data_IF_848275391663
#
_entry.id   IF_848275391663
#
_cell.length_a   1.000
_cell.length_b   1.000
_cell.length_c   1.000
_cell.angle_alpha   90.00
_cell.angle_beta   90.00
_cell.angle_gamma   90.00
#
_symmetry.space_group_name_H-M   'P 1'
#
loop_
_entity.id
_entity.type
_entity.pdbx_description
1 polymer ?
#
# COMPACT_ATOMS: atom_id res chain seq x y z
N UNK A 1 -0.80 1.46 -16.14
CA UNK A 1 -2.54 1.32 -16.06
C UNK A 1 -2.76 0.39 -15.56
N UNK A 2 -3.63 0.49 -14.09
CA UNK A 2 -4.01 -0.75 -13.34
C UNK A 2 -5.02 -1.76 -13.68
N UNK A 3 -4.54 -2.93 -13.07
CA UNK A 3 -5.11 -3.94 -13.59
C UNK A 3 -6.87 -4.40 -13.30
N UNK A 4 -7.18 -3.96 -12.57
CA UNK A 4 -8.90 -3.15 -12.29
C UNK A 4 -9.54 -2.75 -12.97
N UNK A 5 -8.67 -1.74 -13.83
CA UNK A 5 -9.86 -0.88 -14.47
C UNK A 5 -10.54 -1.78 -15.38
N UNK A 6 -11.49 -1.14 -15.62
CA UNK A 6 -12.85 -1.62 -16.82
C UNK A 6 -11.88 -1.10 -18.37
N UNK A 7 -12.56 -1.95 -19.32
CA UNK A 7 -12.79 -1.26 -20.35
C UNK A 7 -13.26 0.34 -20.60
N UNK A 8 -13.43 1.37 -21.88
CA UNK A 8 -13.86 2.20 -21.52
C UNK A 8 -15.28 2.28 -21.39
N UNK A 9 -15.71 3.09 -20.80
CA UNK A 9 -17.14 3.25 -20.96
C UNK A 9 -17.92 3.19 -22.02
N UNK A 10 -19.21 3.29 -22.71
CA UNK A 10 -19.67 2.85 -23.45
C UNK A 10 -19.77 4.56 -24.05
N UNK A 11 -20.50 5.45 -23.33
CA UNK A 11 -20.01 7.40 -23.25
C UNK A 11 -18.67 7.76 -23.65
N UNK A 12 -18.08 7.18 -22.76
CA UNK A 12 -16.47 7.57 -22.85
C UNK A 12 -15.59 7.18 -24.38
N UNK A 13 -16.10 6.03 -24.73
CA UNK A 13 -15.78 5.32 -25.78
C UNK A 13 -16.50 6.50 -27.33
N UNK A 14 -17.85 6.95 -27.43
CA UNK A 14 -18.47 7.58 -28.04
C UNK A 14 -17.99 8.90 -28.25
N UNK A 15 -17.42 9.11 -27.07
CA UNK A 15 -16.50 10.67 -26.96
C UNK A 15 -15.06 10.20 -27.63
N UNK A 16 -14.39 9.37 -27.75
CA UNK A 16 -13.15 9.53 -27.93
C UNK A 16 -13.63 9.19 -29.36
N UNK A 17 -14.38 8.62 -30.34
CA UNK A 17 -14.70 8.11 -31.37
C UNK A 17 -15.12 9.70 -32.01
N UNK A 18 -15.78 10.23 -31.41
CA UNK A 18 -16.57 11.99 -31.60
C UNK A 18 -15.23 12.54 -31.91
N UNK A 19 -14.06 12.39 -31.26
CA UNK A 19 -13.52 13.64 -31.67
C UNK A 19 -11.88 13.01 -32.26
N UNK A 20 -11.56 12.06 -32.24
CA UNK A 20 -10.03 11.52 -32.41
C UNK A 20 -10.09 11.47 -33.65
N UNK A 21 -9.06 11.92 -34.74
CA UNK A 21 -8.96 11.14 -36.12
C UNK A 21 -8.82 9.80 -36.16
N UNK A 22 -9.95 9.31 -37.13
CA UNK A 22 -9.81 8.18 -37.54
C UNK A 22 -9.62 7.74 -38.95
N UNK A 23 -9.31 6.74 -39.51
CA UNK A 23 -8.28 6.51 -40.58
C UNK A 23 -10.08 6.55 -41.87
N UNK A 24 -9.20 6.94 -43.22
CA UNK A 24 -10.23 6.93 -43.96
C UNK A 24 -10.82 6.01 -44.42
N UNK A 25 -9.81 4.70 -44.54
CA UNK A 25 -10.01 3.40 -45.18
C UNK A 25 -11.47 2.58 -44.68
N UNK A 26 -12.77 2.09 -45.16
CA UNK A 26 -13.58 1.61 -45.20
C UNK A 26 -13.85 0.32 -44.46
N UNK A 27 -12.62 -0.35 -44.48
CA UNK A 27 -12.46 -2.03 -43.47
C UNK A 27 -12.12 -1.41 -42.06
N UNK A 28 -11.03 -0.35 -42.17
CA UNK A 28 -10.90 -0.10 -40.60
C UNK A 28 -11.81 0.70 -39.82
N UNK A 29 -12.78 1.67 -40.85
CA UNK A 29 -13.91 2.22 -39.89
C UNK A 29 -14.69 0.78 -39.76
N UNK A 30 -14.93 0.01 -40.65
CA UNK A 30 -15.60 -1.18 -40.15
C UNK A 30 -15.39 -2.01 -38.95
N UNK A 31 -13.71 -1.83 -38.73
CA UNK A 31 -13.38 -2.88 -37.21
C UNK A 31 -13.92 -2.08 -36.32
N UNK A 32 -13.47 -0.68 -36.22
CA UNK A 32 -13.78 0.31 -35.33
C UNK A 32 -15.86 -0.07 -34.57
N UNK A 33 -16.59 0.04 -35.92
CA UNK A 33 -17.77 -0.45 -35.48
C UNK A 33 -17.87 -1.49 -34.90
N UNK A 34 -17.43 -2.93 -35.60
CA UNK A 34 -17.33 -4.36 -34.95
C UNK A 34 -16.95 -3.84 -33.33
N UNK A 35 -15.71 -2.92 -32.83
CA UNK A 35 -15.55 -2.91 -31.68
C UNK A 35 -16.34 -2.48 -31.06
N UNK A 36 -16.81 -0.97 -31.73
CA UNK A 36 -18.39 -0.28 -30.28
C UNK A 36 -19.10 -1.38 -30.41
N UNK A 37 -20.02 -2.13 -31.40
CA UNK A 37 -21.10 -2.86 -31.09
C UNK A 37 -20.68 -4.22 -29.80
N UNK A 38 -19.28 -4.91 -29.41
CA UNK A 38 -18.62 -5.40 -29.07
C UNK A 38 -18.66 -5.20 -27.31
N UNK A 39 -18.44 -4.01 -27.62
CA UNK A 39 -17.90 -2.55 -26.16
C UNK A 39 -19.72 -2.90 -25.78
N UNK A 40 -20.62 -2.46 -26.24
CA UNK A 40 -22.31 -1.97 -26.20
C UNK A 40 -22.37 -3.30 -25.45
N UNK A 41 -22.45 -4.51 -26.32
CA UNK A 41 -22.71 -5.95 -25.83
C UNK A 41 -21.99 -6.85 -24.16
N UNK A 42 -20.80 -6.10 -24.41
CA UNK A 42 -20.27 -6.21 -23.10
C UNK A 42 -20.53 -5.75 -21.69
N UNK A 43 -20.85 -4.13 -22.03
CA UNK A 43 -21.35 -3.35 -21.42
C UNK A 43 -22.84 -3.96 -20.64
N UNK A 44 -23.65 -4.37 -21.53
CA UNK A 44 -24.62 -5.03 -21.28
C UNK A 44 -24.96 -6.38 -20.87
N UNK A 45 -24.19 -7.17 -20.46
CA UNK A 45 -23.77 -8.17 -19.22
C UNK A 45 -23.98 -7.57 -18.38
N UNK A 46 -24.89 -8.46 -16.85
CA UNK A 46 -24.82 -7.85 -16.05
C UNK A 46 -23.47 -8.19 -14.82
N UNK A 47 -23.29 -7.38 -14.18
CA UNK A 47 -22.48 -7.32 -13.74
C UNK A 47 -22.41 -8.03 -11.86
N UNK A 48 -23.51 -8.32 -11.74
CA UNK A 48 -23.99 -8.22 -10.87
C UNK A 48 -23.80 -9.75 -10.01
N UNK A 49 -23.34 -10.25 -10.74
CA UNK A 49 -23.21 -12.23 -9.96
C UNK A 49 -22.22 -12.77 -10.92
N UNK A 50 -21.60 -13.58 -10.21
CA UNK A 50 -20.56 -14.24 -10.89
C UNK A 50 -20.37 -15.24 -12.09
N UNK A 51 -21.82 -16.21 -12.30
CA UNK A 51 -22.40 -16.78 -13.42
C UNK A 51 -22.08 -16.16 -14.78
N UNK A 52 -21.89 -14.63 -14.64
CA UNK A 52 -22.02 -14.26 -15.80
C UNK A 52 -20.19 -13.90 -15.94
N UNK A 53 -19.25 -14.14 -15.07
CA UNK A 53 -17.67 -13.69 -15.51
C UNK A 53 -17.34 -14.53 -16.95
N UNK A 54 -17.81 -15.60 -17.34
CA UNK A 54 -16.77 -16.67 -18.38
C UNK A 54 -17.67 -15.50 -19.96
N UNK A 55 -19.00 -15.16 -19.83
CA UNK A 55 -19.78 -14.33 -20.55
C UNK A 55 -19.39 -13.43 -20.89
N UNK A 56 -18.46 -12.32 -19.71
CA UNK A 56 -17.97 -11.42 -19.91
C UNK A 56 -16.50 -11.13 -20.83
N UNK A 57 -15.60 -12.49 -20.01
CA UNK A 57 -14.79 -12.88 -20.47
C UNK A 57 -14.52 -13.18 -22.11
N UNK A 58 -15.54 -13.81 -22.31
CA UNK A 58 -15.62 -14.30 -23.86
C UNK A 58 -15.84 -12.74 -24.84
N UNK A 59 -16.48 -11.88 -24.21
CA UNK A 59 -16.74 -10.76 -24.91
C UNK A 59 -15.51 -9.71 -24.88
N UNK A 60 -14.70 -9.69 -23.68
CA UNK A 60 -12.86 -8.90 -23.46
C UNK A 60 -12.63 -9.70 -24.45
N UNK A 61 -12.22 -11.01 -24.92
CA UNK A 61 -11.31 -11.35 -25.39
C UNK A 61 -11.83 -11.24 -27.20
N UNK A 62 -13.23 -11.61 -27.28
CA UNK A 62 -13.29 -10.88 -29.09
C UNK A 62 -13.00 -9.73 -28.94
N UNK A 63 -13.23 -8.47 -27.79
CA UNK A 63 -12.41 -6.85 -27.94
C UNK A 63 -11.14 -7.09 -28.57
N UNK A 64 -10.47 -7.65 -27.78
CA UNK A 64 -8.70 -7.90 -27.45
C UNK A 64 -8.43 -8.45 -29.08
N UNK A 65 -9.05 -9.23 -29.27
CA UNK A 65 -8.81 -9.85 -30.99
C UNK A 65 -9.03 -8.52 -31.96
N UNK A 66 -10.00 -8.43 -32.10
CA UNK A 66 -10.97 -7.23 -32.94
C UNK A 66 -10.02 -6.02 -33.02
N UNK A 67 -9.24 -5.31 -31.79
CA UNK A 67 -8.42 -4.64 -31.55
C UNK A 67 -6.99 -4.52 -31.88
N UNK A 68 -7.10 -6.05 -31.90
CA UNK A 68 -5.49 -6.39 -32.23
C UNK A 68 -5.35 -6.92 -34.28
N UNK A 69 -6.67 -7.28 -34.50
CA UNK A 69 -6.86 -7.42 -36.25
C UNK A 69 -6.56 -5.85 -36.94
N UNK A 70 -7.07 -4.90 -36.00
CA UNK A 70 -7.16 -3.43 -36.96
C UNK A 70 -5.99 -3.09 -36.30
N UNK A 71 -5.05 -3.39 -35.36
CA UNK A 71 -3.54 -2.89 -35.78
C UNK A 71 -2.81 -3.34 -36.75
N UNK A 72 -3.09 -4.95 -37.26
CA UNK A 72 -2.68 -5.89 -37.93
C UNK A 72 -2.72 -5.57 -39.36
N UNK A 73 -4.06 -5.12 -39.14
CA UNK A 73 -5.08 -4.40 -40.65
C UNK A 73 -3.73 -3.02 -41.70
N UNK A 74 -3.63 -2.48 -40.32
CA UNK A 74 -3.11 -1.16 -40.94
C UNK A 74 -1.67 -1.07 -40.76
N UNK A 75 -1.00 -1.81 -39.78
CA UNK A 75 0.38 -2.53 -40.07
C UNK A 75 1.36 -1.24 -39.73
N UNK A 76 1.64 -0.66 -40.81
CA UNK A 76 2.90 0.55 -40.55
C UNK A 76 2.38 1.60 -40.28
N UNK A 77 0.45 1.85 -41.37
CA UNK A 77 -0.19 2.84 -41.35
C UNK A 77 -0.83 3.01 -39.75
N UNK A 78 -0.41 2.04 -38.76
CA UNK A 78 -1.14 2.14 -37.28
C UNK A 78 0.20 3.45 -36.33
N UNK A 79 -0.48 3.99 -35.70
CA UNK A 79 0.12 5.62 -35.22
C UNK A 79 -0.15 5.03 -33.73
N UNK A 80 1.39 4.63 -33.25
CA UNK A 80 1.75 4.54 -31.84
C UNK A 80 1.41 5.47 -30.82
N UNK A 81 1.45 5.25 -29.26
CA UNK A 81 1.66 6.68 -28.73
C UNK A 81 2.82 7.59 -28.74
N UNK A 82 3.76 6.54 -29.01
CA UNK A 82 4.78 7.94 -29.26
C UNK A 82 5.57 8.71 -30.37
N UNK A 83 4.45 8.06 -31.67
CA UNK A 83 4.10 8.74 -32.67
C UNK A 83 3.25 9.72 -32.61
N UNK A 84 2.43 10.09 -31.61
CA UNK A 84 1.70 11.60 -31.65
C UNK A 84 2.29 12.27 -30.65
N UNK A 85 3.13 12.08 -29.77
CA UNK A 85 3.91 13.03 -29.19
C UNK A 85 4.79 13.80 -29.48
N UNK A 86 5.62 13.18 -30.84
CA UNK A 86 6.34 13.97 -31.88
C UNK A 86 6.32 15.29 -32.52
N UNK A 87 4.49 15.39 -32.97
CA UNK A 87 4.13 16.59 -33.29
C UNK A 87 3.85 18.03 -32.40
N UNK A 88 4.02 18.03 -31.37
CA UNK A 88 4.06 18.44 -30.10
C UNK A 88 5.20 19.26 -29.51
N UNK A 89 5.72 20.31 -30.12
CA UNK A 89 6.73 21.29 -29.70
C UNK A 89 7.82 20.70 -29.45
N UNK A 90 8.85 20.82 -29.86
CA UNK A 90 9.76 20.73 -29.59
C UNK A 90 10.90 22.00 -29.09
N UNK A 91 11.09 22.13 -27.53
CA UNK A 91 11.49 23.74 -27.07
C UNK A 91 12.96 23.31 -26.00
N UNK A 92 13.43 24.24 -26.79
CA UNK A 92 15.34 23.75 -26.32
C UNK A 92 15.47 23.65 -24.83
N UNK A 93 16.60 23.17 -24.64
CA UNK A 93 17.04 23.10 -23.61
C UNK A 93 17.65 23.90 -22.82
N UNK A 94 16.44 24.00 -21.53
CA UNK A 94 17.11 25.26 -19.93
C UNK A 94 16.31 24.83 -19.08
N UNK A 95 17.38 24.94 -18.27
CA UNK A 95 17.51 24.38 -16.90
C UNK A 95 16.14 25.70 -16.27
N UNK A 96 15.51 24.55 -15.14
CA UNK A 96 14.72 25.77 -14.01
C UNK A 96 13.84 26.77 -14.45
N UNK A 97 12.50 25.95 -14.17
CA UNK A 97 11.38 26.72 -13.54
C UNK A 97 10.63 25.74 -13.26
N UNK A 98 10.45 25.99 -12.16
CA UNK A 98 8.82 25.07 -11.01
C UNK A 98 7.81 26.28 -11.06
N UNK A 99 6.42 25.71 -10.99
CA UNK A 99 5.40 25.93 -11.13
C UNK A 99 4.58 26.46 -12.30
N UNK A 100 4.24 25.23 -13.12
CA UNK A 100 3.49 25.36 -14.14
C UNK A 100 2.31 24.12 -13.97
N UNK A 101 1.18 24.28 -13.44
CA UNK A 101 -0.55 24.21 -13.04
C UNK A 101 -0.86 25.11 -14.39
N UNK A 102 -0.76 24.58 -15.86
CA UNK A 102 -1.49 24.05 -16.69
C UNK A 102 -1.95 22.89 -16.79
N UNK A 103 -3.24 22.75 -16.83
CA UNK A 103 -3.85 21.52 -17.06
C UNK A 103 -4.05 21.03 -18.70
N UNK A 104 -3.34 19.65 -18.44
CA UNK A 104 -3.13 19.08 -20.00
C UNK A 104 -4.67 18.56 -20.21
N UNK A 105 -5.71 19.47 -20.37
CA UNK A 105 -7.24 19.38 -20.26
C UNK A 105 -7.43 18.59 -21.71
N UNK A 106 -6.56 19.15 -23.39
CA UNK A 106 -6.98 18.79 -24.40
C UNK A 106 -6.20 18.73 -26.23
N UNK A 107 -5.55 18.27 -25.40
CA UNK A 107 -4.24 17.72 -26.58
C UNK A 107 -4.99 16.11 -27.21
N UNK A 108 -5.24 15.40 -26.16
CA UNK A 108 -5.26 13.61 -26.17
C UNK A 108 -6.40 13.30 -27.22
N UNK A 109 -7.59 13.96 -27.05
CA UNK A 109 -8.86 13.50 -27.67
C UNK A 109 -9.15 14.05 -29.66
N UNK A 110 -7.89 14.98 -29.74
CA UNK A 110 -7.83 15.50 -31.00
C UNK A 110 -6.76 14.78 -32.32
N UNK A 111 -6.15 13.73 -31.70
CA UNK A 111 -5.08 12.78 -32.74
C UNK A 111 -5.77 11.92 -32.70
N UNK A 112 -5.07 10.77 -33.40
CA UNK A 112 -5.27 9.75 -33.84
C UNK A 112 -6.19 8.59 -32.82
N UNK A 113 -6.95 7.56 -33.15
CA UNK A 113 -7.82 7.18 -32.96
C UNK A 113 -6.96 5.82 -32.27
N UNK A 114 -5.59 5.53 -32.73
CA UNK A 114 -4.62 4.20 -32.91
C UNK A 114 -4.56 4.13 -31.30
N UNK A 115 -4.26 5.30 -30.57
CA UNK A 115 -3.49 4.76 -29.30
C UNK A 115 -4.66 4.19 -28.24
N UNK A 116 -6.07 5.03 -28.92
CA UNK A 116 -6.94 4.37 -27.72
C UNK A 116 -7.54 3.01 -27.98
N UNK A 117 -7.58 2.35 -29.42
CA UNK A 117 -7.47 1.15 -30.24
C UNK A 117 -6.65 0.15 -28.85
N UNK A 118 -5.42 0.33 -29.17
CA UNK A 118 -4.67 -0.24 -28.51
C UNK A 118 -4.62 -0.63 -26.92
N UNK A 119 -5.18 1.29 -26.17
CA UNK A 119 -5.48 1.33 -24.71
C UNK A 119 -6.55 0.18 -24.91
N UNK A 120 -7.97 0.36 -25.38
CA UNK A 120 -8.54 -0.63 -24.85
C UNK A 120 -8.71 -1.99 -25.57
N UNK A 121 -7.73 -2.58 -26.66
CA UNK A 121 -7.00 -3.75 -26.28
C UNK A 121 -6.16 -4.45 -24.78
N UNK A 122 -5.44 -3.30 -24.71
CA UNK A 122 -4.91 -3.47 -23.05
C UNK A 122 -5.73 -4.10 -21.73
N UNK A 123 -6.42 -3.04 -21.57
CA UNK A 123 -7.70 -2.70 -20.76
C UNK A 123 -8.14 -3.93 -20.85
N UNK A 124 -8.95 -4.48 -22.14
CA UNK A 124 -9.50 -6.15 -22.12
C UNK A 124 -8.98 -7.27 -21.55
N UNK A 125 -7.24 -7.10 -21.73
CA UNK A 125 -6.26 -8.20 -21.30
C UNK A 125 -6.24 -8.28 -19.85
N UNK A 126 -6.10 -6.99 -19.54
CA UNK A 126 -5.67 -7.44 -18.00
C UNK A 126 -7.61 -7.02 -17.21
N UNK A 127 -8.61 -6.24 -17.51
CA UNK A 127 -9.66 -6.93 -17.30
C UNK A 127 -9.90 -8.82 -17.49
N UNK A 128 -9.96 -9.16 -18.22
CA UNK A 128 -9.37 -10.56 -18.48
C UNK A 128 -9.15 -11.24 -17.01
N UNK A 129 -7.62 -10.79 -16.97
CA UNK A 129 -7.32 -11.45 -15.90
C UNK A 129 -7.83 -10.75 -14.38
N UNK A 130 -7.91 -9.70 -14.55
CA UNK A 130 -8.89 -9.33 -12.87
C UNK A 130 -9.96 -10.08 -12.90
N UNK A 131 -10.99 -10.63 -13.56
CA UNK A 131 -12.22 -11.51 -13.58
C UNK A 131 -11.87 -12.93 -13.16
N UNK A 132 -10.66 -13.09 -14.07
CA UNK A 132 -9.79 -14.57 -13.62
C UNK A 132 -9.73 -14.39 -12.07
N UNK A 133 -8.79 -13.68 -11.44
CA UNK A 133 -8.59 -13.41 -9.74
C UNK A 133 -10.00 -13.51 -9.26
N UNK A 134 -10.85 -13.00 -9.47
CA UNK A 134 -12.16 -12.22 -9.05
C UNK A 134 -12.66 -13.82 -8.62
N UNK A 135 -12.78 -14.51 -9.99
CA UNK A 135 -13.69 -15.92 -10.07
C UNK A 135 -13.17 -16.59 -9.33
N UNK A 136 -11.59 -16.56 -8.98
CA UNK A 136 -10.75 -17.63 -8.22
C UNK A 136 -10.68 -17.10 -6.69
N UNK A 137 -10.91 -16.28 -6.54
CA UNK A 137 -11.06 -15.20 -5.00
C UNK A 137 -12.31 -16.20 -4.55
N UNK A 138 -13.66 -15.50 -5.32
CA UNK A 138 -14.71 -16.12 -5.03
C UNK A 138 -15.33 -18.01 -4.80
N UNK A 139 -14.46 -18.76 -5.36
CA UNK A 139 -14.56 -20.38 -5.36
C UNK A 139 -13.96 -20.58 -3.69
N UNK A 140 -13.31 -19.90 -3.26
CA UNK A 140 -12.25 -20.34 -1.83
C UNK A 140 -12.47 -19.38 -0.41
N UNK A 141 -13.31 -18.37 -1.37
CA UNK A 141 -13.84 -17.60 -0.18
C UNK A 141 -14.30 -18.10 1.01
N UNK A 142 -14.15 -17.58 2.25
CA UNK A 142 -15.23 -17.95 3.05
C UNK A 142 -16.68 -16.80 3.36
N UNK A 143 -17.61 -17.68 3.39
CA UNK A 143 -18.58 -16.64 3.45
C UNK A 143 -18.71 -15.30 4.15
N UNK A 144 -18.11 -15.03 5.58
CA UNK A 144 -17.63 -13.92 6.56
C UNK A 144 -17.24 -12.97 5.58
N UNK A 145 -16.12 -13.31 4.61
CA UNK A 145 -15.84 -12.62 3.44
C UNK A 145 -16.67 -11.72 2.71
N UNK A 146 -17.71 -13.05 1.76
CA UNK A 146 -18.81 -12.24 0.87
C UNK A 146 -19.88 -11.75 1.23
N UNK A 147 -20.68 -12.05 2.50
CA UNK A 147 -21.98 -11.77 2.73
C UNK A 147 -21.38 -10.37 3.61
N UNK A 148 -22.52 -9.09 3.50
CA UNK A 148 -22.01 -7.87 3.68
C UNK A 148 -22.54 -7.63 5.35
N UNK A 149 -23.43 -8.57 5.83
CA UNK A 149 -23.71 -7.99 7.31
C UNK A 149 -22.37 -9.15 8.33
N UNK A 150 -22.04 -10.09 7.70
CA UNK A 150 -20.78 -10.99 7.97
C UNK A 150 -19.37 -9.98 7.77
N UNK A 151 -19.50 -9.61 7.09
CA UNK A 151 -18.35 -8.79 6.21
C UNK A 151 -18.02 -7.80 7.26
N UNK A 152 -18.79 -7.13 7.75
CA UNK A 152 -19.17 -6.16 8.92
C UNK A 152 -18.82 -6.44 10.07
N UNK A 153 -19.56 -7.18 10.40
CA UNK A 153 -19.18 -7.65 11.61
C UNK A 153 -17.76 -8.62 11.54
N UNK A 154 -17.22 -9.06 11.06
CA UNK A 154 -16.03 -9.49 10.97
C UNK A 154 -15.00 -8.29 10.83
N UNK A 155 -14.93 -7.63 10.16
CA UNK A 155 -14.16 -6.40 10.52
C UNK A 155 -13.94 -5.88 11.89
N UNK A 156 -15.51 -5.36 12.65
CA UNK A 156 -15.50 -5.34 13.71
C UNK A 156 -14.76 -5.90 14.65
N UNK A 157 -14.97 -7.03 14.33
CA UNK A 157 -14.55 -8.08 15.45
C UNK A 157 -13.17 -8.46 15.86
N UNK A 158 -12.24 -7.88 14.30
CA UNK A 158 -10.92 -8.05 14.51
C UNK A 158 -10.69 -6.83 15.09
N UNK A 159 -10.96 -5.51 14.53
CA UNK A 159 -10.57 -3.90 15.26
C UNK A 159 -10.59 -4.60 16.87
N UNK A 160 -11.88 -5.09 17.15
CA UNK A 160 -12.18 -4.59 19.03
C UNK A 160 -11.18 -5.79 19.29
N UNK A 161 -10.60 -6.50 18.77
CA UNK A 161 -9.47 -7.65 19.08
C UNK A 161 -8.45 -7.40 19.12
N UNK A 162 -7.70 -6.93 18.51
CA UNK A 162 -6.55 -6.42 17.81
C UNK A 162 -5.36 -5.79 19.02
N UNK A 163 -6.29 -4.90 19.99
CA UNK A 163 -5.20 -4.71 20.84
C UNK A 163 -5.21 -5.53 22.47
N UNK A 164 -6.05 -6.53 21.89
CA UNK A 164 -6.30 -7.25 23.26
C UNK A 164 -5.63 -8.47 23.04
N UNK A 165 -4.80 -8.84 21.95
CA UNK A 165 -4.09 -10.10 21.71
C UNK A 165 -2.26 -9.94 21.67
N UNK A 166 -2.10 -11.24 22.27
CA UNK A 166 -0.33 -11.41 22.11
C UNK A 166 0.32 -11.15 20.90
N UNK A 167 -0.16 -11.18 20.02
CA UNK A 167 0.27 -10.73 18.63
C UNK A 167 -0.60 -10.36 18.00
N UNK A 168 -0.14 -8.93 16.85
CA UNK A 168 -0.87 -8.24 16.54
C UNK A 168 -1.22 -8.79 15.34
N UNK A 169 -3.23 -9.00 14.70
CA UNK A 169 -3.51 -9.27 13.08
C UNK A 169 -3.46 -7.75 12.69
N UNK A 170 -3.86 -7.80 11.20
CA UNK A 170 -3.86 -6.73 10.38
C UNK A 170 -5.35 -6.10 11.16
N UNK A 171 -5.09 -4.90 10.96
CA UNK A 171 -5.92 -3.94 11.97
C UNK A 171 -7.61 -4.16 10.45
N UNK A 172 -8.84 -3.75 10.58
CA UNK A 172 -9.91 -3.67 9.85
C UNK A 172 -9.49 -3.62 7.79
N UNK A 173 -8.90 -2.42 8.01
CA UNK A 173 -8.50 -1.85 6.53
C UNK A 173 -7.64 -2.82 6.00
N UNK A 174 -6.67 -2.76 6.58
CA UNK A 174 -5.54 -4.32 6.01
C UNK A 174 -6.00 -5.21 5.63
N UNK A 175 -6.91 -5.86 6.48
CA UNK A 175 -7.53 -6.75 6.48
C UNK A 175 -8.25 -7.17 5.00
N UNK A 176 -9.09 -5.88 4.86
CA UNK A 176 -9.81 -5.63 3.56
C UNK A 176 -8.75 -5.26 2.41
N UNK A 177 -7.74 -4.90 2.17
CA UNK A 177 -6.52 -4.99 1.71
C UNK A 177 -6.45 -6.22 1.33
N UNK A 178 -6.19 -7.33 1.97
CA UNK A 178 -5.64 -8.74 1.97
C UNK A 178 -6.24 -9.12 1.43
N UNK A 179 -7.67 -9.13 1.76
CA UNK A 179 -8.74 -10.03 1.01
C UNK A 179 -9.35 -9.58 -0.40
N UNK A 180 -8.64 -8.31 -0.64
CA UNK A 180 -9.15 -7.94 -2.35
C UNK A 180 -8.22 -8.80 -3.14
N UNK A 181 -8.37 -9.55 -4.20
CA UNK A 181 -8.50 -9.88 -5.32
C UNK A 181 -6.91 -9.85 -6.17
N UNK A 182 -6.92 -8.14 -5.56
CA UNK A 182 -6.16 -7.68 -6.31
C UNK A 182 -5.49 -6.58 -5.39
N UNK A 183 -5.50 -6.77 -4.73
CA UNK A 183 -4.87 -6.02 -3.43
C UNK A 183 -4.58 -4.17 -3.17
N UNK A 184 -5.66 -3.92 -3.66
CA UNK A 184 -5.92 -2.31 -3.86
C UNK A 184 -5.42 -1.97 -2.65
N UNK A 185 -5.32 -1.17 -2.37
CA UNK A 185 -4.61 0.03 -1.36
C UNK A 185 -5.65 0.33 -0.44
N UNK A 186 -6.06 -0.12 0.74
CA UNK A 186 -7.16 0.26 1.63
C UNK A 186 -6.86 0.57 3.15
N UNK A 187 -7.63 1.60 3.70
CA UNK A 187 -7.07 2.16 4.56
C UNK A 187 -8.19 3.01 5.39
N UNK A 188 -9.61 2.67 5.80
CA UNK A 188 -11.05 2.46 6.02
C UNK A 188 -10.33 2.22 7.58
N UNK A 189 -11.29 3.50 8.23
CA UNK A 189 -11.06 3.40 10.46
C UNK A 189 -12.45 2.80 9.82
N UNK A 190 -13.34 2.25 11.08
CA UNK A 190 -14.45 1.49 11.06
C UNK A 190 -14.86 2.37 11.89
N UNK A 191 -14.77 3.52 12.95
CA UNK A 191 -15.02 4.55 13.88
C UNK A 191 -15.73 5.64 12.38
N UNK A 192 -14.99 6.33 11.38
CA UNK A 192 -15.64 6.43 10.75
C UNK A 192 -17.14 5.98 9.87
N UNK A 193 -17.00 4.77 9.67
CA UNK A 193 -18.54 4.28 9.64
C UNK A 193 -19.79 5.32 10.12
N UNK A 194 -19.55 5.24 11.48
CA UNK A 194 -20.46 6.37 12.29
C UNK A 194 -20.22 7.57 12.01
N UNK A 195 -19.21 8.03 11.70
CA UNK A 195 -19.35 9.56 11.57
C UNK A 195 -19.59 9.67 10.25
N UNK A 196 -19.65 9.62 9.02
CA UNK A 196 -19.45 9.36 8.08
C UNK A 196 -18.90 10.32 7.47
N UNK A 197 -17.52 10.37 7.90
CA UNK A 197 -16.21 11.58 7.66
C UNK A 197 -15.29 10.34 6.31
N UNK A 198 -15.04 10.87 5.80
CA UNK A 198 -13.90 9.82 5.06
C UNK A 198 -12.36 10.82 5.02
N UNK A 199 -11.95 9.93 6.77
CA UNK A 199 -10.71 10.58 7.07
C UNK A 199 -9.29 10.17 6.37
N UNK A 200 -9.48 9.14 5.51
CA UNK A 200 -8.70 8.66 4.51
C UNK A 200 -8.15 8.91 2.86
N UNK A 201 -7.30 9.45 2.47
CA UNK A 201 -7.55 9.95 1.33
C UNK A 201 -7.70 9.27 0.25
N UNK A 202 -8.04 7.78 0.37
CA UNK A 202 -7.28 6.75 -0.71
C UNK A 202 -9.08 6.79 -1.05
N UNK A 203 -9.01 6.10 -2.49
CA UNK A 203 -9.95 5.74 -3.42
C UNK A 203 -11.24 4.61 -3.16
N UNK A 204 -10.30 3.83 -2.29
CA UNK A 204 -11.11 2.44 -1.92
C UNK A 204 -11.63 2.73 -0.86
N UNK A 205 -11.86 3.58 -0.14
CA UNK A 205 -12.11 4.28 0.89
C UNK A 205 -13.44 4.46 1.03
N UNK A 206 -13.53 5.68 0.23
CA UNK A 206 -14.62 6.04 -0.36
C UNK A 206 -16.04 4.75 -0.97
N UNK A 207 -15.19 3.74 -2.11
CA UNK A 207 -16.10 3.06 -2.47
C UNK A 207 -16.54 1.78 -1.25
N UNK A 208 -15.54 1.35 -0.16
CA UNK A 208 -15.91 0.82 1.25
C UNK A 208 -17.37 1.62 1.35
N UNK A 209 -17.12 3.03 1.69
CA UNK A 209 -17.90 3.51 2.52
C UNK A 209 -19.82 3.29 1.75
N UNK A 210 -19.49 3.55 0.56
CA UNK A 210 -20.73 3.62 -0.75
C UNK A 210 -21.16 2.58 -0.77
N UNK A 211 -20.42 1.51 -0.74
CA UNK A 211 -21.07 -0.17 -0.58
C UNK A 211 -21.81 -0.47 0.54
N UNK A 212 -20.93 -0.05 2.30
CA UNK A 212 -21.75 -0.02 3.03
C UNK A 212 -22.85 0.82 3.19
N UNK A 213 -22.92 2.21 2.67
CA UNK A 213 -24.63 2.72 2.64
C UNK A 213 -25.88 2.22 1.82
N UNK A 214 -25.35 1.57 0.61
CA UNK A 214 -26.17 0.74 -0.01
C UNK A 214 -27.03 -0.03 0.48
N UNK A 215 -28.23 -0.72 -0.20
CA UNK A 215 -28.95 -2.16 0.35
C UNK A 215 -28.72 -3.16 -0.66
N UNK A 216 -27.20 -2.95 -1.15
CA UNK A 216 -27.33 -4.30 -2.07
C UNK A 216 -26.61 -5.37 -1.67
N UNK A 217 -26.87 -6.03 -1.92
CA UNK A 217 -26.25 -8.22 -1.66
C UNK A 217 -25.55 -8.50 -2.80
N UNK A 218 -24.62 -7.74 -3.13
CA UNK A 218 -23.76 -7.59 -3.56
C UNK A 218 -22.59 -7.85 -3.52
N UNK A 219 -21.34 -8.77 -3.11
CA UNK A 219 -20.15 -8.53 -2.12
C UNK A 219 -19.60 -7.49 -3.11
N UNK A 220 -18.62 -7.27 -1.96
CA UNK A 220 -17.86 -6.01 -1.93
C UNK A 220 -17.13 -5.66 -3.23
N UNK A 221 -16.35 -6.78 -3.59
CA UNK A 221 -15.37 -6.60 -4.72
C UNK A 221 -16.14 -6.77 -6.14
N UNK A 222 -17.32 -7.67 -6.30
CA UNK A 222 -17.60 -7.90 -6.97
C UNK A 222 -19.02 -6.16 -7.44
N UNK A 223 -18.88 -5.44 -6.39
CA UNK A 223 -19.83 -4.60 -6.39
C UNK A 223 -18.71 -3.68 -7.50
N UNK A 224 -17.54 -3.58 -6.78
CA UNK A 224 -16.95 -2.55 -7.64
C UNK A 224 -16.53 -2.27 -8.94
N UNK A 225 -16.96 -3.48 -9.51
CA UNK A 225 -16.78 -3.68 -10.95
C UNK A 225 -17.56 -2.35 -11.62
N UNK A 226 -18.73 -2.12 -11.11
CA UNK A 226 -19.50 -0.77 -11.72
C UNK A 226 -19.35 0.55 -11.13
N UNK A 227 -18.39 0.44 -10.17
CA UNK A 227 -17.93 1.45 -9.33
C UNK A 227 -17.16 2.72 -10.16
N UNK A 228 -17.29 3.77 -10.07
CA UNK A 228 -16.38 4.84 -10.68
C UNK A 228 -14.76 4.75 -10.97
N UNK A 229 -14.39 4.11 -9.49
CA UNK A 229 -13.02 3.52 -9.17
C UNK A 229 -12.43 2.82 -10.45
N UNK A 230 -13.17 1.65 -11.12
CA UNK A 230 -12.78 0.97 -12.20
C UNK A 230 -13.77 1.23 -13.22
N UNK A 231 -14.42 2.17 -13.19
CA UNK A 231 -15.42 2.41 -14.99
C UNK A 231 -14.51 3.84 -15.73
N UNK A 232 -14.03 4.63 -14.26
CA UNK A 232 -13.88 5.92 -15.12
C UNK A 232 -12.87 6.02 -15.70
N UNK A 233 -12.60 6.43 -17.01
CA UNK A 233 -11.45 7.01 -17.84
C UNK A 233 -10.79 8.37 -17.44
N UNK A 234 -9.48 8.85 -17.14
CA UNK A 234 -8.90 10.22 -16.39
C UNK A 234 -8.93 10.91 -17.83
N UNK A 235 -9.59 11.84 -17.27
CA UNK A 235 -9.71 13.06 -18.22
C UNK A 235 -10.47 13.47 -19.25
N UNK A 236 -11.56 12.08 -19.26
CA UNK A 236 -13.32 12.06 -20.29
C UNK A 236 -14.19 11.88 -19.83
N UNK A 237 -14.21 10.59 -18.54
CA UNK A 237 -15.30 10.34 -17.91
C UNK A 237 -15.62 12.08 -17.30
N UNK A 238 -17.31 12.45 -17.21
CA UNK A 238 -17.94 13.13 -16.44
C UNK A 238 -17.29 13.05 -14.96
N UNK A 239 -18.15 12.12 -14.79
CA UNK A 239 -18.04 11.70 -13.40
C UNK A 239 -16.28 11.20 -12.51
N UNK A 240 -15.50 12.11 -13.29
CA UNK A 240 -14.53 10.93 -13.29
C UNK A 240 -13.82 12.42 -11.99
N UNK A 241 -13.66 11.66 -10.71
CA UNK A 241 -13.04 12.66 -10.00
C UNK A 241 -11.48 12.60 -9.06
N UNK A 242 -10.71 14.29 -9.00
CA UNK A 242 -10.03 14.20 -8.59
C UNK A 242 -8.81 13.55 -7.74
N UNK A 243 -9.55 13.05 -6.93
CA UNK A 243 -9.68 11.86 -5.70
C UNK A 243 -9.07 10.51 -6.24
N UNK A 244 -9.34 10.41 -7.67
CA UNK A 244 -9.22 8.99 -8.93
C UNK A 244 -7.40 9.40 -8.90
N UNK A 245 -7.51 10.58 -9.22
CA UNK A 245 -6.28 11.00 -9.76
C UNK A 245 -4.97 9.69 -8.96
N UNK A 246 -4.67 9.47 -7.87
CA UNK A 246 -3.90 8.82 -7.16
C UNK A 246 -3.60 7.38 -8.12
N UNK A 247 -2.44 6.95 -8.08
CA UNK A 247 -2.33 6.49 -8.97
C UNK A 247 -1.69 4.95 -7.77
N UNK A 248 -3.10 4.17 -7.72
CA UNK A 248 -3.75 2.72 -7.28
C UNK A 248 -2.07 1.78 -7.47
N UNK A 249 -1.45 1.46 -7.28
CA UNK A 249 -0.55 0.20 -7.73
C UNK A 249 -1.13 -1.10 -6.07
N UNK A 250 -1.42 -2.06 -6.82
CA UNK A 250 -1.38 -3.29 -5.87
C UNK A 250 -0.62 -3.04 -4.60
N UNK A 251 -0.81 -3.46 -3.58
CA UNK A 251 0.28 -4.10 -2.71
C UNK A 251 0.38 -5.41 -2.96
N UNK A 252 1.82 -5.71 -3.30
CA UNK A 252 2.68 -6.73 -3.51
C UNK A 252 2.86 -7.74 -2.29
N UNK A 253 1.75 -8.68 -1.74
CA UNK A 253 1.52 -9.24 -0.81
C UNK A 253 2.63 -10.51 -1.47
N UNK A 254 3.07 -10.83 -2.17
CA UNK A 254 3.85 -12.07 -2.74
C UNK A 254 5.33 -11.77 -3.05
N UNK A 255 5.82 -10.57 -2.63
CA UNK A 255 7.14 -9.84 -2.86
C UNK A 255 8.65 -10.87 -2.38
N UNK A 256 8.75 -11.34 -2.59
CA UNK A 256 10.18 -12.02 -2.03
C UNK A 256 11.31 -11.31 -1.42
N UNK A 257 11.11 -9.89 -1.67
CA UNK A 257 12.66 -8.80 -1.84
C UNK A 257 12.44 -8.58 0.35
N UNK A 258 12.08 -9.20 1.00
CA UNK A 258 12.33 -9.00 2.24
C UNK A 258 13.74 -9.45 2.93
N UNK A 259 14.17 -8.95 3.52
CA UNK A 259 15.55 -9.24 4.44
C UNK A 259 15.23 -9.64 5.47
N UNK A 260 15.70 -10.98 5.48
CA UNK A 260 15.56 -11.78 6.67
C UNK A 260 16.72 -11.50 7.89
N UNK A 261 16.62 -10.92 9.20
CA UNK A 261 17.02 -10.79 10.05
C UNK A 261 17.33 -11.86 11.42
N UNK A 262 18.20 -11.93 12.37
CA UNK A 262 18.54 -12.75 13.03
C UNK A 262 19.19 -11.78 14.12
N UNK A 263 19.06 -12.29 15.72
CA UNK A 263 19.78 -11.79 16.44
C UNK A 263 21.17 -13.29 16.23
N UNK A 264 22.21 -12.98 16.30
CA UNK A 264 23.31 -13.39 16.51
C UNK A 264 24.22 -13.13 17.58
N UNK A 265 25.01 -14.25 18.02
CA UNK A 265 25.80 -13.58 18.89
C UNK A 265 27.55 -14.09 18.10
N UNK A 266 28.05 -12.99 17.94
CA UNK A 266 29.17 -12.48 17.19
C UNK A 266 30.06 -12.02 17.71
N UNK A 267 31.20 -13.06 18.84
CA UNK A 267 32.39 -13.09 19.40
C UNK A 267 32.13 -12.41 20.94
N UNK A 268 30.67 -12.45 21.70
CA UNK A 268 30.19 -12.04 22.85
C UNK A 268 29.40 -10.89 22.31
N UNK A 269 29.20 -10.37 20.98
CA UNK A 269 28.52 -9.33 20.76
C UNK A 269 26.72 -9.78 20.37
N UNK A 270 25.89 -9.59 20.57
CA UNK A 270 25.06 -9.75 19.94
C UNK A 270 24.71 -8.57 18.86
N UNK A 271 24.48 -9.23 17.15
CA UNK A 271 23.93 -8.00 16.69
C UNK A 271 23.18 -8.50 15.73
N UNK A 272 22.24 -7.48 14.82
CA UNK A 272 20.94 -8.04 13.67
C UNK A 272 22.11 -8.36 12.70
N UNK A 273 21.74 -9.50 12.34
CA UNK A 273 22.29 -10.55 11.01
C UNK A 273 21.65 -10.30 10.52
N UNK A 274 21.79 -10.09 8.68
CA UNK A 274 20.93 -9.98 7.88
C UNK A 274 21.29 -10.70 6.75
N UNK A 275 20.00 -11.01 5.76
CA UNK A 275 20.32 -12.16 5.10
C UNK A 275 19.22 -12.10 3.69
N UNK A 276 19.79 -11.96 2.57
CA UNK A 276 18.94 -11.23 1.60
C UNK A 276 17.78 -12.62 1.14
N UNK A 277 16.82 -12.55 0.45
CA UNK A 277 15.98 -14.03 -0.16
C UNK A 277 17.03 -14.50 -1.32
N UNK A 278 17.50 -15.53 -0.78
CA UNK A 278 17.83 -16.88 -1.97
C UNK A 278 19.66 -16.42 -1.89
N UNK A 279 20.13 -15.26 -0.96
CA UNK A 279 21.55 -15.46 -0.76
C UNK A 279 21.82 -16.46 0.36
N UNK A 280 22.97 -17.04 0.38
CA UNK A 280 23.77 -17.39 1.40
C UNK A 280 24.59 -16.44 2.64
N UNK A 281 24.85 -15.16 1.78
CA UNK A 281 25.61 -14.07 2.17
C UNK A 281 24.62 -14.01 3.67
N UNK A 282 25.59 -13.62 4.63
CA UNK A 282 24.71 -13.24 5.92
C UNK A 282 25.75 -12.05 6.15
N UNK A 283 25.36 -10.77 7.07
CA UNK A 283 25.94 -9.70 6.84
C UNK A 283 25.52 -9.09 8.30
N UNK A 284 26.35 -8.00 8.73
CA UNK A 284 25.78 -6.63 9.70
C UNK A 284 24.83 -6.03 9.00
N UNK A 285 23.13 -5.75 9.58
CA UNK A 285 22.09 -5.37 9.01
C UNK A 285 22.99 -4.10 8.84
N UNK A 286 22.60 -2.92 7.71
CA UNK A 286 22.97 -1.60 7.76
C UNK A 286 21.34 -1.16 6.84
N UNK A 287 20.53 -0.55 7.47
CA UNK A 287 19.48 -0.22 7.12
C UNK A 287 19.81 0.83 6.17
N UNK A 288 20.97 1.91 6.18
CA UNK A 288 20.88 3.29 5.45
C UNK A 288 21.90 2.58 4.33
N UNK A 289 22.13 1.28 3.93
CA UNK A 289 22.98 0.80 2.85
C UNK A 289 21.96 -0.30 2.10
N UNK A 290 20.87 -0.42 2.69
CA UNK A 290 19.38 -1.13 1.46
C UNK A 290 19.41 -0.64 0.51
N UNK A 291 19.83 -1.15 -0.70
CA UNK A 291 19.29 -0.16 -1.86
C UNK A 291 17.87 0.31 -1.95
N UNK A 292 17.90 1.22 -2.93
CA UNK A 292 16.54 2.12 -2.71
C UNK A 292 16.03 2.58 -1.98
N UNK A 293 16.63 4.04 -1.37
CA UNK A 293 15.95 4.37 -0.46
C UNK A 293 14.25 5.59 -0.36
N UNK A 294 13.97 5.42 0.46
CA UNK A 294 12.37 6.25 0.33
C UNK A 294 12.29 6.37 1.91
N UNK A 295 11.63 7.78 1.67
CA UNK A 295 12.08 8.74 2.86
C UNK A 295 10.34 8.60 3.43
N UNK A 296 10.00 7.91 4.73
CA UNK A 296 8.94 8.15 5.26
C UNK A 296 8.92 9.55 6.23
N UNK A 297 8.02 10.19 5.98
CA UNK A 297 7.63 11.32 6.81
C UNK A 297 7.66 11.28 8.36
N UNK A 298 8.81 11.56 9.07
CA UNK A 298 8.86 11.41 10.54
C UNK A 298 9.45 10.60 10.90
N UNK A 299 10.38 10.07 10.19
CA UNK A 299 11.36 8.67 10.45
C UNK A 299 12.62 9.04 9.96
N UNK A 300 13.49 9.27 10.90
CA UNK A 300 15.19 9.16 10.39
C UNK A 300 15.57 8.69 9.01
N UNK A 301 16.29 9.35 8.61
CA UNK A 301 16.67 9.11 6.99
C UNK A 301 17.62 7.78 6.79
N UNK A 302 17.64 6.95 6.35
CA UNK A 302 17.72 5.51 5.69
C UNK A 302 17.38 4.37 6.99
N UNK A 303 15.75 4.98 7.78
CA UNK A 303 15.38 3.97 8.49
C UNK A 303 14.63 2.83 7.25
N UNK A 304 14.44 1.72 8.02
CA UNK A 304 13.37 0.66 7.65
C UNK A 304 12.52 0.10 7.91
N UNK A 305 11.48 -0.38 7.50
CA UNK A 305 10.30 -1.15 7.73
C UNK A 305 10.48 -2.26 9.10
N UNK A 306 10.43 -2.89 9.29
CA UNK A 306 10.75 -3.91 10.71
C UNK A 306 9.57 -4.90 10.74
N UNK A 307 9.30 -6.05 11.05
CA UNK A 307 8.38 -6.73 11.89
C UNK A 307 9.49 -7.82 12.81
N UNK A 308 8.59 -8.00 14.05
CA UNK A 308 9.46 -9.17 15.29
C UNK A 308 8.56 -10.01 14.94
N UNK A 309 8.94 -11.06 14.81
CA UNK A 309 8.16 -12.69 14.01
C UNK A 309 7.62 -13.06 15.55
N UNK A 310 6.08 -13.79 15.14
CA UNK A 310 5.24 -14.04 16.07
C UNK A 310 5.78 -15.15 16.46
N UNK A 311 6.49 -16.36 15.72
CA UNK A 311 6.84 -17.72 16.52
C UNK A 311 8.44 -17.41 17.14
N UNK A 312 9.19 -16.98 16.53
CA UNK A 312 10.70 -16.52 16.45
C UNK A 312 11.23 -15.67 17.25
N UNK A 313 11.26 -15.60 18.67
CA UNK A 313 11.60 -13.76 19.38
C UNK A 313 13.28 -13.44 19.16
N UNK A 314 14.31 -14.27 18.15
CA UNK A 314 15.42 -13.74 17.62
C UNK A 314 14.90 -13.53 16.27
N UNK A 315 14.10 -13.21 15.59
CA UNK A 315 14.06 -13.13 14.19
C UNK A 315 13.17 -12.15 13.62
N UNK A 316 13.35 -11.28 13.11
CA UNK A 316 13.05 -9.97 12.11
C UNK A 316 13.02 -10.36 10.62
N UNK A 317 11.86 -9.44 10.34
CA UNK A 317 11.69 -9.08 8.62
C UNK A 317 12.05 -7.60 8.40
N UNK A 318 13.13 -7.06 7.62
CA UNK A 318 12.99 -5.53 7.73
C UNK A 318 12.88 -5.56 5.83
N UNK A 319 12.31 -4.14 5.77
CA UNK A 319 12.07 -4.05 4.30
C UNK A 319 12.04 -2.57 3.98
N UNK A 320 12.53 -1.80 2.92
CA UNK A 320 12.31 -0.33 2.58
C UNK A 320 10.79 -0.13 2.70
N UNK A 321 10.35 0.61 3.52
CA UNK A 321 8.75 1.12 3.17
C UNK A 321 8.33 2.15 1.89
N UNK A 322 7.84 1.51 0.61
CA UNK A 322 6.78 1.85 -0.25
C UNK A 322 5.76 2.22 -0.33
N UNK A 323 5.45 3.63 -0.07
CA UNK A 323 3.80 3.71 -0.20
C UNK A 323 2.62 3.57 -1.05
N UNK A 324 2.31 2.35 -1.05
CA UNK A 324 0.96 2.00 -2.09
C UNK A 324 1.82 0.98 -2.82
N UNK A 325 2.95 0.56 -2.48
CA UNK A 325 3.80 -0.86 -3.58
C UNK A 325 4.21 -2.07 -2.11
N UNK A 326 4.75 -1.48 -1.03
CA UNK A 326 5.48 -2.25 -0.24
C UNK A 326 4.99 -1.78 1.25
N UNK A 327 4.19 -2.47 2.13
CA UNK A 327 3.66 -2.29 3.35
C UNK A 327 4.32 -3.13 4.32
N UNK A 328 4.41 -2.71 5.54
CA UNK A 328 4.95 -3.47 6.78
C UNK A 328 4.15 -5.03 6.51
N UNK A 329 2.50 -5.12 6.44
CA UNK A 329 1.80 -6.37 6.19
C UNK A 329 2.15 -7.34 5.05
N UNK A 330 3.11 -6.59 3.82
CA UNK A 330 3.54 -7.27 2.70
C UNK A 330 5.00 -8.23 3.17
N UNK A 331 5.77 -7.90 4.19
CA UNK A 331 6.89 -8.78 4.58
C UNK A 331 6.34 -10.48 4.97
N UNK A 332 4.88 -10.45 5.67
CA UNK A 332 5.01 -11.52 6.54
C UNK A 332 2.80 -12.02 5.98
N UNK A 333 2.83 -11.25 4.56
CA UNK A 333 1.57 -11.74 3.99
C UNK A 333 0.77 -11.67 4.64
N UNK A 334 0.76 -10.52 5.83
CA UNK A 334 -0.28 -10.64 6.70
C UNK A 334 -0.92 -11.52 7.80
N UNK A 335 0.41 -12.28 8.19
CA UNK A 335 0.26 -13.16 9.11
C UNK A 335 0.55 -12.19 10.77
N UNK A 336 0.35 -13.34 12.03
CA UNK A 336 0.59 -12.53 12.92
C UNK A 336 2.13 -12.38 13.25
N UNK A 337 2.26 -11.06 14.02
CA UNK A 337 3.81 -10.33 14.82
C UNK A 337 3.46 -9.83 16.00
N UNK A 338 4.03 -10.35 16.42
CA UNK A 338 4.84 -9.36 17.89
C UNK A 338 4.89 -8.28 17.84
N UNK A 339 5.55 -7.43 17.24
CA UNK A 339 5.61 -5.87 17.14
C UNK A 339 5.78 -5.52 15.51
N UNK A 340 5.87 -4.31 15.03
CA UNK A 340 6.52 -4.01 14.06
C UNK A 340 6.85 -2.14 13.79
N UNK A 341 7.38 -1.52 13.02
CA UNK A 341 7.62 -0.38 13.23
C UNK A 341 8.90 0.50 12.49
N UNK A 342 9.38 1.14 12.56
CA UNK A 342 10.50 1.45 11.73
C UNK A 342 11.76 1.42 12.57
N UNK A 343 13.05 1.15 12.63
CA UNK A 343 13.97 1.32 12.78
C UNK A 343 15.60 1.81 11.96
N UNK A 344 16.12 2.16 12.46
CA UNK A 344 17.61 2.51 11.46
C UNK A 344 18.61 1.28 12.49
N UNK A 345 18.97 0.90 11.45
CA UNK A 345 20.33 0.07 12.06
C UNK A 345 21.40 0.49 11.59
N UNK A 346 22.21 0.40 12.00
CA UNK A 346 24.65 0.76 12.23
C UNK A 346 25.15 -0.57 12.52
N UNK A 347 26.35 -1.27 11.46
CA UNK A 347 26.71 -2.17 12.15
C UNK A 347 25.96 -3.04 13.33
N UNK A 348 24.72 -3.76 12.65
CA UNK A 348 23.72 -4.76 13.52
C UNK A 348 23.34 -3.92 14.84
N UNK A 349 23.21 -2.57 14.97
CA UNK A 349 22.99 -2.25 16.21
C UNK A 349 21.93 -0.83 16.12
N UNK A 350 20.72 -0.85 16.64
CA UNK A 350 19.79 0.18 16.42
C UNK A 350 20.09 1.48 16.95
N UNK A 351 20.06 2.51 16.18
CA UNK A 351 20.44 3.77 16.26
C UNK A 351 18.93 4.42 16.69
N UNK A 352 17.89 4.21 15.84
CA UNK A 352 16.57 4.88 16.24
C UNK A 352 15.36 3.53 16.46
N UNK A 353 14.65 3.70 16.73
CA UNK A 353 13.79 2.69 16.56
C UNK A 353 11.92 3.04 17.07
N UNK A 354 11.38 3.09 16.16
CA UNK A 354 9.81 3.36 16.51
C UNK A 354 8.45 2.21 16.37
N UNK A 355 7.52 2.26 16.71
CA UNK A 355 6.12 1.92 16.68
C UNK A 355 5.32 2.07 15.48
N UNK A 356 6.19 2.71 14.34
CA UNK A 356 5.42 3.22 13.37
C UNK A 356 5.09 2.66 12.28
N UNK A 357 4.13 1.48 12.26
CA UNK A 357 3.76 0.07 11.51
C UNK A 357 2.78 0.62 10.65
N UNK A 358 1.75 1.72 10.72
CA UNK A 358 0.49 1.59 9.89
C UNK A 358 -0.21 0.40 9.93
N UNK A 359 0.05 -0.42 9.79
CA UNK A 359 -1.43 -1.66 9.48
C UNK A 359 -1.27 -2.35 10.68
N UNK A 360 -0.12 -3.01 11.72
CA UNK A 360 -0.31 -3.63 12.56
C UNK A 360 -0.57 -3.03 13.88
N UNK A 361 -0.34 -1.81 14.29
CA UNK A 361 -0.74 -0.58 14.79
C UNK A 361 -0.15 -1.12 16.59
N UNK A 362 0.55 -1.64 16.86
CA UNK A 362 1.26 -2.52 17.96
C UNK A 362 0.58 -1.63 19.18
N UNK A 363 0.64 -2.10 20.90
CA UNK A 363 0.02 -1.47 21.53
C UNK A 363 1.90 -0.85 22.25
N UNK A 364 1.52 -0.06 23.39
CA UNK A 364 2.74 0.59 24.18
C UNK A 364 3.47 0.07 24.84
N UNK A 365 2.97 -1.71 25.53
CA UNK A 365 3.33 -3.02 26.23
C UNK A 365 3.90 -3.51 25.08
N UNK A 366 3.65 -3.69 23.90
CA UNK A 366 4.36 -4.36 22.94
C UNK A 366 5.54 -4.02 22.67
N UNK A 367 5.34 -3.05 22.15
CA UNK A 367 6.94 -2.05 22.08
C UNK A 367 7.39 -1.77 22.82
N UNK A 368 7.27 -1.81 24.39
CA UNK A 368 8.20 -1.92 25.63
C UNK A 368 8.80 -3.34 25.47
N UNK A 369 8.21 -4.11 25.36
CA UNK A 369 8.91 -5.66 25.34
C UNK A 369 9.39 -5.82 24.23
N UNK A 370 9.27 -5.50 23.38
CA UNK A 370 10.41 -5.30 22.38
C UNK A 370 12.14 -4.22 22.91
N UNK A 371 11.88 -3.61 23.17
CA UNK A 371 12.71 -2.63 23.96
C UNK A 371 13.41 -3.43 24.72
N UNK A 372 13.06 -4.12 25.68
CA UNK A 372 13.17 -5.10 26.81
C UNK A 372 14.21 -5.78 25.94
N UNK A 373 13.77 -7.18 25.44
CA UNK A 373 14.65 -8.17 24.43
C UNK A 373 15.66 -7.13 23.98
N UNK A 374 15.64 -6.05 23.10
CA UNK A 374 16.95 -5.63 22.22
C UNK A 374 17.28 -4.88 23.12
N UNK A 375 17.34 -4.28 24.43
CA UNK A 375 18.46 -3.39 25.28
C UNK A 375 19.28 -4.83 25.93
N UNK A 376 18.19 -5.89 26.85
CA UNK A 376 18.73 -7.47 27.38
C UNK A 376 19.93 -7.77 26.24
N UNK A 377 19.79 -7.97 24.81
CA UNK A 377 20.37 -8.23 24.11
C UNK A 377 21.67 -7.52 23.49
N UNK A 378 21.83 -6.06 24.39
CA UNK A 378 22.43 -4.90 23.99
C UNK A 378 22.80 -4.71 22.36
N UNK A 379 21.34 -4.83 21.83
CA UNK A 379 21.38 -3.95 20.66
C UNK A 379 21.20 -2.81 20.26
N UNK A 380 20.67 -1.70 21.42
CA UNK A 380 20.50 -0.88 21.30
C UNK A 380 21.46 -0.18 21.59
N UNK A 381 21.81 0.87 20.53
CA UNK A 381 22.96 1.61 20.72
C UNK A 381 22.77 2.27 21.91
N UNK A 382 24.42 2.90 22.50
CA UNK A 382 23.79 3.74 24.13
C UNK A 382 23.20 5.27 23.58
N UNK A 383 23.15 5.51 22.56
CA UNK A 383 22.29 7.56 21.98
C UNK A 383 21.46 6.37 21.23
N UNK A 384 20.74 5.41 21.08
CA UNK A 384 19.52 4.86 20.54
C UNK A 384 18.42 6.15 20.71
N UNK A 385 17.83 6.25 19.43
CA UNK A 385 16.54 6.96 20.07
C UNK A 385 15.57 6.22 19.66
N UNK A 386 14.06 6.00 20.96
CA UNK A 386 12.76 5.73 20.85
C UNK A 386 11.85 6.48 20.73
N UNK A 387 10.86 6.25 20.28
CA UNK A 387 9.57 6.56 19.61
C UNK A 387 8.62 5.74 19.75
N UNK A 388 7.48 5.73 21.15
CA UNK A 388 6.33 5.40 21.00
C UNK A 388 5.26 6.64 20.65
N UNK A 389 4.57 5.89 19.13
CA UNK A 389 3.59 7.08 18.62
C UNK A 389 2.26 6.88 19.45
N UNK A 390 2.14 6.09 20.47
CA UNK A 390 1.34 6.25 21.15
C UNK A 390 1.16 7.19 22.03
N UNK A 391 2.71 8.31 22.81
CA UNK A 391 2.72 8.99 23.08
C UNK A 391 2.27 10.31 23.21
N UNK A 392 1.63 10.82 24.10
CA UNK A 392 0.54 12.37 24.07
C UNK A 392 1.88 13.24 23.00
N UNK A 393 1.68 14.15 22.38
CA UNK A 393 2.78 15.20 21.74
C UNK A 393 2.86 16.09 22.69
N UNK A 394 3.64 16.57 23.49
CA UNK A 394 4.03 17.50 24.34
C UNK A 394 4.52 18.72 22.95
N UNK A 395 4.04 20.04 23.79
CA UNK A 395 4.31 21.12 23.20
C UNK A 395 5.72 21.86 23.43
N UNK A 396 6.54 22.22 22.84
CA UNK A 396 7.70 22.35 23.41
C UNK A 396 7.88 24.15 24.14
N UNK A 397 6.70 25.03 24.16
CA UNK A 397 6.54 25.53 25.65
C UNK A 397 4.99 25.98 25.53
N UNK A 398 4.32 25.35 27.16
CA UNK A 398 3.18 25.42 27.12
C UNK A 398 2.45 26.45 27.14
N UNK A 399 2.93 27.71 27.28
CA UNK A 399 2.71 29.18 27.49
C UNK A 399 2.65 29.16 25.52
N UNK A 400 3.12 28.60 24.39
CA UNK A 400 2.81 28.95 23.30
C UNK A 400 3.01 28.04 22.18
N UNK A 401 1.72 27.68 21.69
CA UNK A 401 1.43 26.86 21.03
C UNK A 401 2.01 27.28 19.08
N UNK A 402 2.51 28.15 19.22
CA UNK A 402 3.35 28.17 17.93
C UNK A 402 4.64 28.01 17.89
N UNK A 403 5.22 27.51 19.05
CA UNK A 403 6.38 27.03 19.11
C UNK A 403 6.78 25.77 18.41
N UNK A 404 5.05 24.73 18.87
CA UNK A 404 5.11 23.33 17.83
C UNK A 404 5.52 22.58 19.05
N UNK A 405 5.73 21.75 18.49
CA UNK A 405 5.81 20.41 19.52
C UNK A 405 7.46 19.72 19.73
N UNK A 406 7.31 18.79 20.86
CA UNK A 406 8.87 18.01 21.13
C UNK A 406 8.73 17.13 20.33
N UNK A 407 10.35 16.50 19.87
CA UNK A 407 10.27 15.40 19.21
C UNK A 407 9.63 14.01 19.91
N UNK A 408 8.66 12.99 19.40
CA UNK A 408 8.44 12.26 19.46
C UNK A 408 9.75 11.30 19.93
N UNK A 409 10.64 11.10 19.24
CA UNK A 409 12.14 10.69 19.40
C UNK A 409 12.79 10.93 20.88
N UNK A 410 12.78 10.13 21.60
CA UNK A 410 13.49 10.43 23.02
C UNK A 410 14.79 9.38 23.50
N UNK A 411 15.52 9.65 24.57
CA UNK A 411 17.32 8.82 24.65
C UNK A 411 15.68 7.33 25.38
N UNK A 412 16.49 6.38 25.78
CA UNK A 412 16.13 5.13 26.45
C UNK A 412 15.59 5.09 27.92
N UNK A 413 16.07 6.16 28.49
CA UNK A 413 16.29 6.52 30.03
C UNK A 413 14.37 7.11 29.91
N UNK A 414 14.52 8.18 29.40
CA UNK A 414 13.24 8.90 29.18
C UNK A 414 12.20 8.42 28.57
N UNK A 415 12.48 7.24 27.75
CA UNK A 415 10.99 6.09 26.86
C UNK A 415 11.18 5.46 28.29
N UNK A 416 11.91 4.80 28.80
CA UNK A 416 11.24 3.91 29.99
C UNK A 416 11.09 4.14 31.06
N UNK A 417 11.01 5.24 31.65
CA UNK A 417 10.26 6.28 32.64
C UNK A 417 8.86 6.71 32.22
N UNK A 418 8.92 6.78 30.89
CA UNK A 418 7.40 7.26 30.84
C UNK A 418 6.25 6.06 30.04
N UNK A 419 6.96 4.90 29.61
CA UNK A 419 6.46 3.33 29.21
C UNK A 419 6.25 2.81 30.69
N UNK A 420 6.76 3.09 31.99
CA UNK A 420 6.79 1.80 32.68
C UNK A 420 5.74 2.68 33.96
N UNK A 421 5.26 3.91 33.19
CA UNK A 421 4.50 4.52 34.41
C UNK A 421 2.76 4.54 33.49
N UNK A 422 2.67 3.83 32.27
CA UNK A 422 1.06 3.20 31.57
C UNK A 422 1.43 2.28 32.19
N UNK A 423 -0.60 2.11 32.90
CA UNK A 423 -1.41 0.80 33.37
C UNK A 423 -1.05 -0.32 32.85
N UNK A 424 -1.13 -0.41 31.86
CA UNK A 424 -0.48 -1.95 31.06
C UNK A 424 0.39 -2.27 31.23
N UNK A 425 1.91 -1.56 31.28
CA UNK A 425 2.93 -1.80 31.62
C UNK A 425 3.36 -2.12 33.24
N UNK A 426 2.69 -1.52 34.08
CA UNK A 426 2.55 -1.41 35.62
C UNK A 426 1.68 -2.71 35.95
N UNK A 427 1.06 -3.21 35.36
CA UNK A 427 0.08 -4.16 35.50
C UNK A 427 0.70 -5.57 34.62
N UNK A 428 1.46 -5.13 33.98
CA UNK A 428 2.49 -6.50 33.06
C UNK A 428 3.88 -6.84 33.84
N UNK A 429 4.39 -5.74 34.59
CA UNK A 429 5.33 -5.91 35.75
C UNK A 429 4.92 -6.33 36.77
N UNK A 430 3.87 -6.11 37.57
CA UNK A 430 3.90 -6.62 38.35
C UNK A 430 3.36 -8.14 38.56
N UNK A 431 2.41 -8.58 37.53
CA UNK A 431 2.12 -10.03 37.06
C UNK A 431 2.83 -10.63 37.10
N UNK A 432 3.95 -10.20 36.26
CA UNK A 432 5.39 -11.08 36.34
C UNK A 432 6.26 -10.77 36.90
N UNK A 433 6.27 -10.39 38.36
CA UNK A 433 7.22 -10.29 39.26
C UNK A 433 8.67 -9.57 38.52
N UNK A 434 8.62 -8.30 37.61
CA UNK A 434 9.61 -8.13 36.54
C UNK A 434 9.94 -6.80 37.43
N UNK A 435 11.10 -6.31 37.76
CA UNK A 435 11.77 -5.18 38.08
C UNK A 435 11.34 -4.40 36.67
N UNK A 436 11.26 -3.11 36.98
CA UNK A 436 10.98 -1.80 35.92
C UNK A 436 12.73 -1.94 35.25
N UNK A 437 13.09 -1.68 33.88
CA UNK A 437 14.36 -1.63 33.55
C UNK A 437 14.35 -0.29 33.88
N UNK A 438 13.50 1.13 33.95
CA UNK A 438 14.32 2.38 34.48
C UNK A 438 14.99 2.39 35.65
N UNK A 439 14.79 1.37 36.55
CA UNK A 439 15.40 1.77 37.69
C UNK A 439 16.74 1.01 37.89
N UNK A 440 16.82 -0.14 36.89
CA UNK A 440 18.14 -0.38 36.93
C UNK A 440 18.80 -0.30 35.61
N UNK A 441 18.96 0.72 34.62
CA UNK A 441 19.45 1.12 33.71
C UNK A 441 20.37 2.80 34.17
N UNK A 442 21.99 1.74 34.14
CA UNK A 442 22.83 2.60 34.09
C UNK A 442 23.20 3.18 32.22
N UNK A 443 23.52 4.45 32.40
CA UNK A 443 23.97 4.64 30.85
C UNK A 443 25.08 4.31 30.72
N UNK A 444 25.62 3.62 29.99
CA UNK A 444 26.91 2.82 29.72
C UNK A 444 27.87 4.80 28.73
N UNK A 445 28.84 5.31 30.08
CA UNK A 445 29.43 6.09 29.82
C UNK A 445 30.54 5.94 28.92
N UNK A 446 30.49 7.06 27.35
CA UNK A 446 31.50 6.40 26.44
C UNK A 446 33.31 6.45 27.26
N UNK A 447 33.19 5.04 27.05
CA UNK A 447 34.74 5.16 27.13
C UNK A 447 35.52 4.59 25.20
N UNK A 448 35.38 5.85 24.58
CA UNK A 448 35.64 6.10 23.45
C UNK A 448 36.91 6.80 23.45
N UNK A 449 38.51 5.72 23.95
CA UNK A 449 39.58 6.41 23.12
C UNK A 449 39.39 6.89 22.10
N UNK A 450 40.07 8.35 21.71
CA UNK A 450 40.18 8.87 20.83
C UNK A 450 41.42 8.05 20.12
N UNK A 451 40.70 7.08 18.60
CA UNK A 451 42.16 6.98 17.92
C UNK A 451 41.11 7.56 17.05
N UNK A 452 42.20 8.73 15.90
CA UNK A 452 42.20 9.18 14.70
C UNK A 452 42.33 8.32 13.79
N UNK A 453 41.61 8.33 13.03
CA UNK A 453 42.05 8.07 11.33
C UNK A 453 40.93 9.01 10.53
#
# INVERSE_FOLDING_TARGET
MAIWQDVYALDDWLMILKNCKQHDDPNAKELINKLSNLLDEYHNISKVTLKNIPKRQKKLTQIAQLAQEYKDYLGDQFISKEQENVTGDKFPVGFLDSTSTKPRKDTRLKGSIDPWIHGLQQRANKKINYLNKLSEYYKHAHSKYVDKKSLLKTLKTEENKHSKQKFFRLSSGTLLEKQDPVHRPIEFMLEDLKSKRNTAEYPMNIAFYQWVETKTKVPFFLWLEKHPISTTTRDISTNWRGSYKNKMGPVNYESPENVSVHIEDVDGDYKLMAKKLNSKNIFELNTSKLADFVFKVGCPLGAAAFIWDAKDKNHFYTHIHESGIYHHSTMTSGKKVRCAGMWLVEHGKITAIDNNSGHYKPTSLSFYKLICLLHDKNLLHPNAQIADLRRPKRLKDKNNIFKGYEDNYTNLKSYLEWAEDLPEIKKYLHKKNIQPLSERYEPKTKVMGSQKF
#
